data_IF_753875473329
#
_entry.id   IF_753875473329
#
_cell.length_a   1.000
_cell.length_b   1.000
_cell.length_c   1.000
_cell.angle_alpha   90.00
_cell.angle_beta   90.00
_cell.angle_gamma   90.00
#
_symmetry.space_group_name_H-M   'P 1'
#
loop_
_entity.id
_entity.type
_entity.pdbx_description
1 polymer ?
#
# COMPACT_ATOMS: atom_id res chain seq x y z
N UNK A 1 -66.48 67.36 -15.13
CA UNK A 1 -64.83 67.00 -14.68
C UNK A 1 -64.55 66.54 -13.33
N UNK A 2 -64.94 65.19 -13.00
CA UNK A 2 -65.42 64.56 -11.98
C UNK A 2 -63.43 63.36 -11.80
N UNK A 3 -63.08 64.18 -11.01
CA UNK A 3 -61.79 63.40 -10.82
C UNK A 3 -61.81 61.92 -9.89
N UNK A 4 -61.68 60.61 -10.77
CA UNK A 4 -61.58 59.45 -9.40
C UNK A 4 -60.79 59.06 -9.44
N UNK A 5 -60.39 59.42 -8.17
CA UNK A 5 -58.99 59.17 -7.27
C UNK A 5 -58.91 57.42 -7.18
N UNK A 6 -58.31 56.88 -8.30
CA UNK A 6 -57.92 55.21 -7.96
C UNK A 6 -56.55 55.43 -6.48
N UNK A 7 -57.07 54.63 -5.43
CA UNK A 7 -56.73 54.50 -3.98
C UNK A 7 -55.63 53.49 -4.86
N UNK A 8 -54.62 53.30 -4.58
CA UNK A 8 -53.58 52.71 -5.01
C UNK A 8 -53.36 51.69 -3.49
N UNK A 9 -53.52 50.62 -3.70
CA UNK A 9 -53.64 49.78 -2.49
C UNK A 9 -52.11 48.96 -2.84
N UNK A 10 -51.52 50.09 -1.81
CA UNK A 10 -50.19 49.19 -0.98
C UNK A 10 -50.52 47.86 -0.33
N UNK A 11 -50.93 47.08 -1.01
CA UNK A 11 -50.74 45.90 -0.40
C UNK A 11 -49.37 45.45 -0.14
N UNK A 12 -48.19 45.93 0.56
CA UNK A 12 -46.87 45.38 0.72
C UNK A 12 -47.22 43.89 0.93
N UNK A 13 -46.86 43.06 -0.20
CA UNK A 13 -47.23 41.62 0.12
C UNK A 13 -45.37 41.31 0.53
N UNK A 14 -45.22 41.23 1.74
CA UNK A 14 -44.12 40.92 2.55
C UNK A 14 -44.41 39.61 2.69
N UNK A 15 -43.22 38.89 1.28
CA UNK A 15 -43.17 37.30 1.35
C UNK A 15 -42.24 37.12 2.40
N UNK A 16 -42.46 37.01 3.55
CA UNK A 16 -41.17 36.80 4.60
C UNK A 16 -41.53 35.19 4.32
N UNK A 17 -40.13 34.84 3.25
CA UNK A 17 -39.67 33.51 2.80
C UNK A 17 -38.88 32.94 4.27
N UNK A 18 -39.53 32.20 4.55
CA UNK A 18 -39.05 32.02 6.11
C UNK A 18 -38.16 30.61 5.28
N UNK A 19 -36.55 31.42 5.74
CA UNK A 19 -35.40 31.19 4.99
C UNK A 19 -35.03 29.91 6.56
N UNK A 20 -35.12 28.68 5.57
CA UNK A 20 -34.61 27.40 6.38
C UNK A 20 -33.35 27.89 6.68
N UNK A 21 -32.48 27.32 8.05
CA UNK A 21 -31.26 27.73 8.50
C UNK A 21 -30.34 27.37 7.71
N UNK A 22 -30.68 26.07 7.06
CA UNK A 22 -29.71 24.91 6.39
C UNK A 22 -29.53 25.10 5.08
N UNK A 23 -30.51 26.21 4.59
CA UNK A 23 -30.70 26.43 3.17
C UNK A 23 -29.19 27.33 2.97
N UNK A 24 -28.29 27.24 2.50
CA UNK A 24 -27.06 28.01 1.92
C UNK A 24 -27.87 29.31 1.03
N UNK A 25 -27.45 30.43 1.23
CA UNK A 25 -27.98 31.61 0.67
C UNK A 25 -27.67 31.70 -1.33
N UNK A 26 -26.48 30.41 -1.93
CA UNK A 26 -26.20 30.52 -3.08
C UNK A 26 -27.35 29.45 -3.60
N UNK A 27 -28.01 29.13 -3.26
CA UNK A 27 -29.30 28.09 -3.60
C UNK A 27 -30.66 28.56 -3.04
N UNK A 28 -31.26 28.54 -4.56
CA UNK A 28 -32.73 29.00 -4.55
C UNK A 28 -33.01 27.84 -3.87
N UNK A 29 -33.30 27.02 -3.70
CA UNK A 29 -33.69 25.66 -3.41
C UNK A 29 -32.80 24.34 -2.38
N UNK A 30 -33.25 23.87 -1.45
CA UNK A 30 -33.25 22.92 -1.06
C UNK A 30 -32.66 21.43 -1.57
N UNK A 31 -33.80 21.31 -2.82
CA UNK A 31 -33.48 20.27 -3.92
C UNK A 31 -31.95 20.40 -4.29
N UNK A 32 -32.23 21.30 -4.89
CA UNK A 32 -30.77 22.50 -5.83
C UNK A 32 -29.87 22.10 -5.15
N UNK A 33 -29.76 22.72 -3.56
CA UNK A 33 -28.50 22.39 -2.99
C UNK A 33 -28.30 20.57 -2.41
N UNK A 34 -28.91 19.78 -2.34
CA UNK A 34 -28.65 18.24 -2.57
C UNK A 34 -28.07 17.69 -3.94
N UNK A 35 -28.95 17.90 -4.71
CA UNK A 35 -28.34 17.26 -5.93
C UNK A 35 -26.82 18.12 -6.32
N UNK A 36 -26.73 19.21 -6.28
CA UNK A 36 -25.38 19.75 -5.84
C UNK A 36 -24.10 18.87 -5.11
N UNK A 37 -24.46 18.95 -3.88
CA UNK A 37 -23.58 18.24 -3.72
C UNK A 37 -23.22 16.29 -3.60
N UNK A 38 -24.37 15.98 -4.46
CA UNK A 38 -24.37 14.54 -4.72
C UNK A 38 -23.60 14.72 -6.01
N UNK A 39 -23.41 15.85 -6.88
CA UNK A 39 -22.61 15.76 -8.06
C UNK A 39 -21.21 15.89 -7.77
N UNK A 40 -20.97 16.83 -6.60
CA UNK A 40 -19.40 17.32 -6.49
C UNK A 40 -19.11 15.99 -5.92
N UNK A 41 -19.88 14.75 -4.98
CA UNK A 41 -19.56 13.72 -4.74
C UNK A 41 -18.94 12.90 -5.84
N UNK A 42 -19.85 12.98 -6.98
CA UNK A 42 -19.35 12.01 -8.01
C UNK A 42 -18.38 12.62 -8.78
N UNK A 43 -18.00 13.70 -8.83
CA UNK A 43 -17.21 14.38 -9.79
C UNK A 43 -15.38 14.16 -9.32
N UNK A 44 -15.46 13.95 -7.61
CA UNK A 44 -14.29 13.48 -6.67
C UNK A 44 -14.19 11.89 -6.77
N UNK A 45 -15.40 11.71 -6.53
CA UNK A 45 -14.72 9.82 -6.55
C UNK A 45 -14.42 9.84 -8.38
N UNK A 46 -14.77 10.21 -9.64
CA UNK A 46 -14.17 10.22 -10.50
C UNK A 46 -12.90 10.54 -10.99
N UNK A 47 -12.34 12.11 -10.18
CA UNK A 47 -10.84 12.48 -9.88
C UNK A 47 -10.07 11.55 -8.99
N UNK A 48 -10.41 10.67 -7.96
CA UNK A 48 -9.66 9.35 -7.48
C UNK A 48 -9.39 8.43 -8.35
N UNK A 49 -10.42 7.97 -9.22
CA UNK A 49 -10.48 6.70 -10.06
C UNK A 49 -9.59 6.77 -11.26
N UNK A 50 -9.05 8.47 -11.70
CA UNK A 50 -8.12 8.81 -12.82
C UNK A 50 -6.91 8.88 -12.19
N UNK A 51 -6.47 9.03 -10.89
CA UNK A 51 -5.58 9.15 -9.80
C UNK A 51 -4.81 7.58 -9.53
N UNK A 52 -5.75 6.97 -9.31
CA UNK A 52 -5.20 5.51 -9.07
C UNK A 52 -5.07 4.73 -10.72
N UNK A 53 -6.02 5.32 -11.87
CA UNK A 53 -5.63 4.61 -13.14
C UNK A 53 -4.65 5.20 -13.66
N UNK A 54 -4.23 6.35 -13.44
CA UNK A 54 -2.72 6.53 -13.81
C UNK A 54 -1.30 6.17 -13.05
N UNK A 55 -1.63 5.69 -11.59
CA UNK A 55 -0.70 4.91 -10.98
C UNK A 55 -0.92 3.50 -11.31
N UNK A 56 -1.99 3.10 -11.94
CA UNK A 56 -1.84 1.17 -12.64
C UNK A 56 -1.06 1.41 -13.69
N UNK A 57 -1.65 2.59 -14.64
CA UNK A 57 -0.69 2.39 -16.09
C UNK A 57 0.88 2.72 -15.66
N UNK A 58 1.54 3.60 -14.85
CA UNK A 58 2.56 3.27 -14.42
C UNK A 58 3.34 1.93 -14.00
N UNK A 59 2.44 1.37 -13.10
CA UNK A 59 3.02 -0.10 -12.56
C UNK A 59 2.78 -0.63 -13.36
N UNK A 60 1.68 -0.67 -14.69
CA UNK A 60 2.00 -2.09 -16.00
C UNK A 60 3.00 -1.61 -16.91
N UNK A 61 3.89 -0.52 -17.30
CA UNK A 61 4.88 -0.03 -17.99
C UNK A 61 6.09 -0.50 -17.20
N UNK A 62 6.11 -0.12 -15.90
CA UNK A 62 7.61 -0.66 -14.96
C UNK A 62 7.21 -2.12 -15.06
N UNK A 63 6.25 -2.93 -14.66
CA UNK A 63 6.29 -4.16 -14.47
C UNK A 63 7.15 -4.82 -16.17
N UNK A 64 6.91 -4.19 -17.25
CA UNK A 64 6.95 -4.62 -18.52
C UNK A 64 8.40 -4.31 -18.96
N UNK A 65 8.67 -3.01 -18.26
CA UNK A 65 10.34 -2.53 -18.88
C UNK A 65 10.96 -3.22 -17.58
N UNK A 66 11.01 -3.53 -16.63
CA UNK A 66 11.60 -4.56 -15.57
C UNK A 66 10.92 -5.62 -14.61
N UNK A 67 11.37 -6.92 -15.59
CA UNK A 67 10.33 -8.02 -15.25
C UNK A 67 10.97 -8.82 -14.33
N UNK A 68 12.76 -8.64 -14.27
CA UNK A 68 13.17 -9.39 -13.36
C UNK A 68 13.24 -9.11 -11.85
N UNK A 69 13.04 -7.88 -11.87
CA UNK A 69 13.08 -6.71 -10.53
C UNK A 69 11.44 -7.22 -10.03
N UNK A 70 10.27 -7.34 -10.47
CA UNK A 70 9.10 -8.31 -9.97
C UNK A 70 8.86 -9.46 -9.78
N UNK A 71 10.01 -10.37 -10.32
CA UNK A 71 9.95 -11.19 -9.94
C UNK A 71 10.62 -11.59 -8.49
N UNK A 72 11.98 -11.01 -8.56
CA UNK A 72 12.51 -10.86 -7.09
C UNK A 72 11.46 -10.17 -5.94
N UNK A 73 10.55 -9.00 -6.51
CA UNK A 73 10.03 -8.65 -5.50
C UNK A 73 8.74 -9.13 -5.07
N UNK A 74 8.20 -10.32 -5.44
CA UNK A 74 6.84 -11.35 -4.98
C UNK A 74 7.44 -12.00 -3.74
N UNK A 75 8.52 -12.15 -3.61
CA UNK A 75 9.34 -13.13 -2.41
C UNK A 75 8.92 -12.02 -0.58
N UNK A 76 9.12 -10.69 -1.20
CA UNK A 76 9.19 -9.80 -0.19
C UNK A 76 7.08 -10.03 0.21
N UNK A 77 6.22 -10.37 -0.42
CA UNK A 77 5.31 -9.91 0.03
C UNK A 77 4.83 -10.99 0.24
N UNK A 78 3.86 -10.68 2.03
CA UNK A 78 3.39 -11.58 2.60
C UNK A 78 2.22 -11.73 2.21
N UNK A 79 1.53 -12.74 1.33
CA UNK A 79 0.12 -12.77 1.18
C UNK A 79 -0.65 -13.09 2.29
N UNK A 80 -0.54 -13.61 3.38
CA UNK A 80 -1.63 -14.26 4.18
C UNK A 80 -1.91 -12.49 4.95
N UNK A 81 -0.89 -11.61 5.43
CA UNK A 81 -0.86 -10.44 5.69
C UNK A 81 -1.76 -9.29 4.94
N UNK A 82 -1.70 -9.80 3.52
CA UNK A 82 -2.08 -8.74 2.80
C UNK A 82 -3.70 -9.12 2.72
N UNK A 83 -4.16 -10.87 2.79
CA UNK A 83 -5.30 -11.20 2.61
C UNK A 83 -6.19 -10.51 3.72
N UNK A 84 -5.85 -11.29 5.10
CA UNK A 84 -6.32 -10.82 5.92
C UNK A 84 -6.68 -9.39 6.19
N UNK A 85 -6.00 -8.53 5.99
CA UNK A 85 -6.26 -6.80 5.34
C UNK A 85 -7.24 -6.54 4.25
N UNK A 86 -7.67 -7.27 3.47
CA UNK A 86 -7.94 -7.38 2.76
C UNK A 86 -9.40 -7.58 3.21
N UNK A 87 -9.43 -8.93 4.12
CA UNK A 87 -11.00 -9.02 5.05
C UNK A 87 -11.23 -8.17 5.85
N UNK A 88 -10.18 -7.65 6.54
CA UNK A 88 -10.98 -6.57 7.52
C UNK A 88 -11.28 -5.39 6.49
N UNK A 89 -10.79 -4.80 5.70
CA UNK A 89 -11.79 -3.75 4.86
C UNK A 89 -13.06 -3.91 3.61
N UNK A 90 -13.20 -5.08 3.59
CA UNK A 90 -14.61 -6.09 3.01
C UNK A 90 -15.13 -6.20 3.60
N UNK A 91 -15.26 -6.62 5.13
CA UNK A 91 -16.24 -6.26 6.81
C UNK A 91 -16.32 -4.74 7.10
N UNK A 92 -14.79 -3.59 6.87
CA UNK A 92 -15.35 -2.55 7.42
C UNK A 92 -16.35 -1.46 6.17
N UNK A 93 -16.11 -2.05 4.81
CA UNK A 93 -17.51 -1.75 3.95
C UNK A 93 -18.75 -2.02 3.27
N UNK A 94 -18.76 -3.43 4.24
CA UNK A 94 -19.92 -3.79 4.49
C UNK A 94 -20.76 -3.43 6.18
N UNK A 95 -20.29 -2.64 6.96
CA UNK A 95 -20.77 -1.47 8.00
C UNK A 95 -21.08 -0.75 7.37
N UNK A 96 -20.26 -0.01 6.96
CA UNK A 96 -20.85 1.07 6.35
C UNK A 96 -22.02 1.14 5.55
N UNK A 97 -22.23 0.22 4.49
CA UNK A 97 -22.86 -0.01 3.82
C UNK A 97 -24.50 -0.42 4.73
N UNK A 98 -24.07 -0.97 5.63
CA UNK A 98 -25.21 -1.17 6.82
C UNK A 98 -25.81 -0.19 7.64
N UNK A 99 -24.67 0.81 7.39
CA UNK A 99 -24.88 2.49 8.04
C UNK A 99 -25.77 2.64 7.37
N UNK A 100 -25.92 2.83 6.12
CA UNK A 100 -26.68 3.88 5.28
C UNK A 100 -28.04 3.00 5.31
N UNK A 101 -28.24 1.71 5.25
CA UNK A 101 -29.48 1.33 5.68
C UNK A 101 -30.23 2.09 6.82
N UNK A 102 -29.78 1.11 7.94
CA UNK A 102 -30.00 1.88 9.38
C UNK A 102 -30.38 3.46 9.44
N UNK A 103 -29.30 4.39 8.69
CA UNK A 103 -29.73 5.93 8.50
C UNK A 103 -31.28 6.01 8.33
N UNK A 104 -31.99 5.40 6.60
CA UNK A 104 -32.87 5.60 6.15
C UNK A 104 -33.89 5.10 6.56
N UNK A 105 -33.90 3.41 7.66
CA UNK A 105 -34.50 2.95 8.38
C UNK A 105 -34.53 4.08 9.94
N UNK A 106 -34.23 5.25 10.26
CA UNK A 106 -33.98 5.80 11.18
C UNK A 106 -33.52 5.20 12.56
N UNK A 107 -32.66 4.07 12.83
CA UNK A 107 -32.35 3.24 13.62
C UNK A 107 -31.22 4.06 13.90
N UNK A 108 -31.01 5.10 14.77
CA UNK A 108 -29.39 6.09 15.31
C UNK A 108 -28.61 5.38 16.05
N UNK A 109 -29.32 3.94 16.65
CA UNK A 109 -28.47 3.83 18.00
C UNK A 109 -27.66 2.40 16.62
N UNK A 110 -28.34 2.25 15.81
CA UNK A 110 -27.69 0.79 14.99
C UNK A 110 -26.69 1.53 13.60
N UNK A 111 -27.06 2.91 13.31
CA UNK A 111 -26.26 3.81 12.51
C UNK A 111 -24.73 3.79 13.44
N UNK A 112 -24.96 4.76 14.40
CA UNK A 112 -23.75 4.83 14.90
C UNK A 112 -22.49 3.91 15.55
N UNK A 113 -23.31 2.80 15.58
CA UNK A 113 -22.51 1.24 15.61
C UNK A 113 -21.91 1.03 14.64
N UNK A 114 -22.51 1.27 13.78
CA UNK A 114 -21.50 0.79 12.19
C UNK A 114 -20.92 1.15 11.88
N UNK A 115 -20.82 3.02 12.30
CA UNK A 115 -19.77 3.65 11.86
C UNK A 115 -18.56 3.62 12.98
N UNK A 116 -18.77 3.36 14.27
CA UNK A 116 -18.24 3.30 15.17
C UNK A 116 -17.10 2.15 14.71
N UNK A 117 -17.72 0.74 14.57
CA UNK A 117 -17.04 -0.46 13.56
C UNK A 117 -16.52 -0.16 12.26
N UNK A 118 -16.80 0.54 11.72
CA UNK A 118 -16.36 0.44 10.45
C UNK A 118 -15.08 1.73 10.61
N UNK A 119 -14.66 2.49 11.63
CA UNK A 119 -13.62 3.27 12.40
C UNK A 119 -12.48 2.50 13.12
N UNK A 120 -13.03 1.72 13.85
CA UNK A 120 -11.63 0.39 14.08
C UNK A 120 -11.59 -0.62 13.36
N UNK A 121 -12.43 -0.91 11.96
CA UNK A 121 -11.91 -1.61 11.28
C UNK A 121 -10.54 -1.08 10.20
N UNK A 122 -10.97 0.67 10.02
CA UNK A 122 -10.00 1.34 9.55
C UNK A 122 -8.60 1.31 10.28
N UNK A 123 -8.75 1.48 11.52
CA UNK A 123 -7.63 1.47 12.35
C UNK A 123 -6.91 0.02 12.24
N UNK A 124 -7.39 -0.57 12.37
CA UNK A 124 -7.37 -2.41 12.56
C UNK A 124 -6.20 -2.01 11.21
N UNK A 125 -6.52 -1.40 9.83
CA UNK A 125 -5.91 -1.48 8.52
C UNK A 125 -4.46 -0.97 8.68
N UNK A 126 -4.89 0.22 9.64
CA UNK A 126 -3.69 1.46 9.77
C UNK A 126 -2.86 0.63 10.23
N UNK A 127 -3.08 -0.25 11.42
CA UNK A 127 -2.30 -0.95 12.68
C UNK A 127 -1.00 -2.39 11.71
N UNK A 128 -1.85 -2.94 11.25
CA UNK A 128 -1.42 -4.06 10.34
C UNK A 128 -0.25 -2.87 8.87
N UNK A 129 -0.84 -2.57 8.68
CA UNK A 129 0.19 -1.71 7.42
C UNK A 129 1.55 -0.93 8.23
N UNK A 130 1.40 -0.75 9.29
CA UNK A 130 2.15 0.29 10.20
C UNK A 130 3.63 -0.66 10.76
N UNK A 131 2.74 -1.99 11.00
CA UNK A 131 4.06 -2.77 11.37
C UNK A 131 4.18 -3.96 10.33
N UNK A 132 3.71 -3.92 8.96
CA UNK A 132 4.44 -4.48 7.81
C UNK A 132 5.15 -3.64 7.75
N UNK A 133 5.17 -2.01 7.59
CA UNK A 133 5.76 -1.31 6.92
C UNK A 133 7.55 -1.13 7.85
N UNK A 134 6.95 -1.05 8.93
CA UNK A 134 8.20 -1.12 9.90
C UNK A 134 9.08 -1.90 9.78
N UNK A 135 8.53 -3.47 9.57
CA UNK A 135 9.50 -4.27 9.74
C UNK A 135 10.05 -4.17 8.11
N UNK A 136 9.75 -3.96 7.33
CA UNK A 136 9.96 -4.39 5.54
C UNK A 136 10.92 -2.82 5.70
N UNK A 137 10.76 -1.85 6.55
CA UNK A 137 12.14 -0.71 6.73
C UNK A 137 13.14 -1.27 7.59
N UNK A 138 13.40 -2.12 7.92
CA UNK A 138 14.10 -2.62 8.83
C UNK A 138 15.17 -3.35 8.15
N UNK A 139 14.76 -4.00 6.89
CA UNK A 139 15.39 -4.85 6.54
C UNK A 139 15.51 -4.17 4.78
N UNK A 140 16.12 -2.87 4.64
CA UNK A 140 16.66 -1.98 3.90
C UNK A 140 16.05 -1.28 2.67
N UNK A 141 14.97 -2.24 2.45
CA UNK A 141 14.27 -1.98 1.72
C UNK A 141 13.25 -0.60 1.06
N UNK A 142 14.42 0.15 1.36
CA UNK A 142 13.87 1.52 0.82
C UNK A 142 13.68 1.92 -0.37
N UNK A 143 12.61 3.26 -1.27
CA UNK A 143 12.60 3.11 -2.44
C UNK A 143 13.96 4.17 -2.76
N UNK A 144 14.43 3.69 -3.79
CA UNK A 144 15.61 4.47 -4.36
C UNK A 144 16.79 4.67 -4.10
N UNK A 145 17.72 6.22 -3.30
CA UNK A 145 19.25 5.63 -3.07
C UNK A 145 19.46 5.15 -1.74
N UNK A 146 18.35 4.77 -1.28
CA UNK A 146 18.37 3.81 0.34
C UNK A 146 18.15 2.22 -0.33
N UNK A 147 18.34 2.30 -1.01
CA UNK A 147 17.76 0.49 -1.46
C UNK A 147 19.13 -0.22 -1.18
N UNK A 148 19.21 -0.66 0.21
CA UNK A 148 20.50 -1.73 0.43
C UNK A 148 20.14 -2.89 1.08
N UNK A 149 19.61 -3.94 0.69
CA UNK A 149 19.01 -4.73 1.07
C UNK A 149 20.36 -5.62 1.79
N UNK A 150 19.50 -6.42 3.12
CA UNK A 150 21.27 -7.01 3.97
C UNK A 150 21.35 -8.53 3.02
N UNK A 151 22.81 -8.82 3.09
CA UNK A 151 23.09 -9.46 2.69
C UNK A 151 22.59 -10.88 2.88
N UNK A 152 21.59 -11.01 4.11
CA UNK A 152 20.46 -12.11 4.39
C UNK A 152 19.61 -12.39 3.23
N UNK A 153 19.09 -11.36 2.67
CA UNK A 153 18.58 -11.55 1.26
C UNK A 153 18.64 -12.02 0.40
N UNK A 154 19.90 -11.56 -0.08
CA UNK A 154 20.90 -11.31 -0.76
C UNK A 154 21.15 -12.72 -1.02
N UNK A 155 21.57 -13.80 0.02
CA UNK A 155 21.95 -15.03 0.14
C UNK A 155 20.49 -16.17 -0.07
N UNK A 156 19.37 -15.92 0.67
CA UNK A 156 18.29 -16.58 0.36
C UNK A 156 17.97 -16.85 -0.98
N UNK A 157 18.10 -15.44 -2.00
CA UNK A 157 17.06 -15.34 -2.85
C UNK A 157 18.39 -15.84 -3.92
N UNK A 158 19.61 -15.43 -3.67
CA UNK A 158 20.67 -16.16 -4.44
C UNK A 158 20.47 -17.52 -4.24
N UNK A 159 20.80 -18.30 -3.36
CA UNK A 159 20.12 -19.64 -2.47
C UNK A 159 19.13 -19.89 -3.00
N UNK A 160 17.76 -19.71 -3.49
CA UNK A 160 16.72 -20.15 -4.12
C UNK A 160 16.62 -19.92 -5.30
N UNK A 161 17.87 -19.17 -6.35
CA UNK A 161 18.24 -19.70 -7.80
C UNK A 161 18.51 -20.68 -8.15
N UNK A 162 19.61 -21.85 -6.96
CA UNK A 162 20.20 -22.76 -7.24
C UNK A 162 20.06 -23.87 -7.01
N UNK A 163 18.23 -24.12 -6.26
CA UNK A 163 17.49 -25.00 -6.55
C UNK A 163 17.30 -26.05 -7.39
N UNK A 164 17.70 -26.40 -8.42
CA UNK A 164 17.51 -27.88 -8.96
C UNK A 164 18.39 -28.01 -9.97
N UNK A 165 19.76 -28.16 -9.82
CA UNK A 165 20.74 -28.79 -9.87
C UNK A 165 20.31 -30.62 -9.90
N UNK A 166 19.74 -31.44 -10.85
CA UNK A 166 19.53 -32.74 -11.01
C UNK A 166 20.53 -33.06 -10.59
N UNK A 167 20.86 -33.98 -9.81
CA UNK A 167 22.04 -34.60 -9.50
C UNK A 167 21.15 -35.97 -9.48
N UNK A 168 21.74 -36.95 -10.12
CA UNK A 168 21.03 -38.06 -11.44
C UNK A 168 21.53 -39.31 -10.06
N UNK A 169 20.73 -40.29 -10.17
CA UNK A 169 21.02 -41.45 -9.43
C UNK A 169 21.43 -42.24 -9.83
N UNK A 170 22.99 -42.47 -9.07
CA UNK A 170 23.29 -43.79 -8.87
C UNK A 170 24.45 -44.15 -7.50
N UNK A 171 23.04 -45.24 -7.37
CA UNK A 171 23.09 -45.89 -6.18
C UNK A 171 24.16 -46.89 -6.04
N UNK A 172 25.63 -46.74 -5.65
CA UNK A 172 26.18 -47.92 -5.74
C UNK A 172 26.19 -48.15 -4.41
N UNK A 173 25.85 -49.44 -3.73
CA UNK A 173 25.75 -50.32 -2.69
C UNK A 173 27.06 -50.98 -2.79
N UNK A 174 28.15 -50.90 -1.17
CA UNK A 174 29.20 -51.28 -0.47
C UNK A 174 29.12 -51.36 0.67
N UNK A 175 28.91 -52.47 1.50
CA UNK A 175 29.31 -53.22 2.42
C UNK A 175 30.68 -52.93 3.21
N UNK A 176 30.92 -52.95 4.54
CA UNK A 176 32.08 -52.39 5.35
C UNK A 176 31.80 -52.11 6.68
N UNK A 177 31.75 -53.60 7.69
CA UNK A 177 31.76 -53.34 9.07
C UNK A 177 32.57 -52.64 10.10
N UNK A 178 32.82 -52.29 11.30
CA UNK A 178 32.40 -52.80 12.55
C UNK A 178 33.43 -51.87 12.85
N UNK A 179 32.79 -50.90 14.54
CA UNK A 179 34.02 -50.43 15.53
C UNK A 179 32.90 -49.42 16.60
N UNK A 180 32.47 -50.70 17.38
CA UNK A 180 32.16 -50.48 18.63
C UNK A 180 33.04 -49.07 19.71
N UNK A 181 32.82 -48.33 20.25
CA UNK A 181 33.03 -48.21 21.71
C UNK A 181 33.11 -46.57 22.27
N UNK A 182 32.55 -46.15 23.22
CA UNK A 182 32.53 -45.66 24.45
C UNK A 182 32.91 -44.18 24.92
N UNK A 183 32.18 -43.19 25.50
CA UNK A 183 32.51 -42.13 26.46
C UNK A 183 32.87 -40.82 25.93
N UNK A 184 32.89 -39.55 26.40
CA UNK A 184 32.12 -39.38 27.62
C UNK A 184 31.64 -37.66 27.68
N UNK A 185 30.59 -37.53 28.58
CA UNK A 185 30.26 -36.33 28.54
C UNK A 185 31.29 -35.60 29.51
N UNK A 186 31.89 -34.17 28.65
CA UNK A 186 32.68 -32.86 29.70
C UNK A 186 31.91 -31.94 29.07
N UNK A 187 31.00 -30.94 30.34
CA UNK A 187 30.91 -29.64 30.37
C UNK A 187 32.44 -29.32 30.50
N UNK A 188 32.73 -27.93 29.25
CA UNK A 188 33.44 -27.04 29.42
C UNK A 188 32.55 -25.44 28.91
N UNK A 189 32.45 -25.15 29.97
CA UNK A 189 32.05 -23.61 29.63
C UNK A 189 33.22 -22.93 29.08
N UNK A 190 32.62 -21.43 28.47
CA UNK A 190 33.75 -20.20 28.48
C UNK A 190 33.64 -19.59 26.47
N UNK A 191 33.93 -18.70 26.06
CA UNK A 191 33.49 -17.29 26.67
C UNK A 191 32.88 -16.61 25.50
N UNK A 192 31.84 -15.32 25.56
CA UNK A 192 31.46 -14.57 25.16
C UNK A 192 32.80 -14.01 23.74
N UNK A 193 32.05 -13.82 22.52
CA UNK A 193 32.27 -13.49 21.27
C UNK A 193 33.46 -12.64 21.03
N UNK A 194 34.55 -12.49 21.03
CA UNK A 194 35.82 -11.61 20.97
C UNK A 194 35.77 -10.97 19.31
N UNK A 195 35.16 -9.72 19.31
CA UNK A 195 34.98 -9.19 18.14
C UNK A 195 36.23 -9.27 17.49
N UNK A 196 35.89 -9.92 15.86
CA UNK A 196 37.21 -9.65 15.01
C UNK A 196 37.61 -8.48 14.90
N UNK A 197 38.89 -8.81 14.36
CA UNK A 197 39.40 -7.00 14.18
C UNK A 197 38.93 -6.67 12.54
N UNK A 198 38.40 -5.53 12.51
CA UNK A 198 38.07 -5.25 10.62
C UNK A 198 38.92 -5.48 9.80
N UNK A 199 38.50 -6.00 8.81
CA UNK A 199 39.11 -6.36 6.90
C UNK A 199 40.38 -5.73 6.57
N UNK A 200 41.26 -5.24 6.29
CA UNK A 200 41.96 -4.12 5.66
C UNK A 200 41.26 -3.52 4.30
N UNK A 201 41.79 -2.93 4.29
CA UNK A 201 41.29 -1.72 3.30
C UNK A 201 41.43 -1.75 2.10
N UNK A 202 40.40 -2.07 0.91
CA UNK A 202 41.07 -2.63 -0.80
C UNK A 202 41.88 -1.63 -1.03
N UNK A 203 43.16 -2.36 -1.88
CA UNK A 203 43.99 -1.17 -2.34
C UNK A 203 43.78 -0.28 -3.41
N UNK A 204 44.15 0.76 -3.10
CA UNK A 204 43.21 1.88 -4.70
C UNK A 204 44.26 1.56 -5.89
N UNK A 205 43.61 0.97 -6.74
CA UNK A 205 44.53 0.41 -7.84
C UNK A 205 43.53 -0.56 -9.06
N UNK A 206 43.16 -1.19 -8.40
CA UNK A 206 42.22 -2.54 -9.50
C UNK A 206 40.97 -1.64 -9.97
N UNK A 207 40.22 -0.71 -9.63
CA UNK A 207 38.88 -0.17 -10.67
C UNK A 207 39.07 0.51 -11.73
N UNK A 208 40.49 1.23 -12.18
CA UNK A 208 40.43 1.80 -13.19
C UNK A 208 40.02 1.57 -14.54
N UNK A 209 40.32 0.06 -14.99
CA UNK A 209 40.48 -0.49 -16.38
C UNK A 209 39.14 -1.26 -16.71
N UNK A 210 37.85 0.00 -16.76
CA UNK A 210 36.44 -0.34 -17.26
C UNK A 210 35.70 1.20 -17.85
N UNK A 211 36.49 1.94 -17.71
CA UNK A 211 35.65 3.50 -17.90
C UNK A 211 35.93 3.54 -19.51
N UNK A 212 36.97 2.71 -20.32
CA UNK A 212 37.39 3.29 -21.46
C UNK A 212 36.69 2.71 -23.47
N UNK A 213 35.44 2.26 -22.88
CA UNK A 213 34.61 1.14 -23.93
C UNK A 213 33.80 1.64 -24.39
N UNK A 214 33.24 2.79 -24.30
CA UNK A 214 32.17 3.07 -24.69
C UNK A 214 31.92 4.28 -25.55
N UNK A 215 31.82 3.85 -26.95
CA UNK A 215 30.99 4.79 -28.03
C UNK A 215 30.55 5.14 -28.09
N UNK A 216 30.49 6.51 -28.76
CA UNK A 216 28.92 7.36 -28.54
C UNK A 216 27.83 6.79 -29.86
N UNK A 217 27.21 7.10 -29.88
CA UNK A 217 26.20 6.46 -30.88
C UNK A 217 25.58 7.75 -32.08
N UNK A 218 25.63 7.26 -33.30
CA UNK A 218 25.72 8.13 -34.32
C UNK A 218 24.25 9.16 -34.21
N UNK A 219 24.26 10.23 -34.56
CA UNK A 219 23.71 11.46 -34.71
C UNK A 219 23.19 11.58 -36.34
N UNK A 220 21.68 10.96 -36.47
CA UNK A 220 20.65 11.08 -37.66
C UNK A 220 20.95 12.64 -38.42
N UNK A 221 20.73 12.27 -39.69
CA UNK A 221 21.07 13.72 -40.97
C UNK A 221 20.26 14.58 -40.82
N UNK A 222 19.90 15.45 -40.58
CA UNK A 222 19.21 16.99 -41.17
C UNK A 222 17.92 16.79 -42.26
#
# INVERSE_FOLDING_TARGET
MTTETHPIDESGHDHDHAHSPYLQHHFDTPEQQFNSGKLGMWLFLATEILLFGGLFVAYAIYRNLHPEIFEYGHHFLDAKMGGTNTAVLILSSFTMAAAVRFAQEGKQAMLKLCLVLTLFGACGFLVIKYFEYSHKMVHGVFPGKFYEPDDIILKEALMGVHGHGHEGDDGHAVSGEHGEALHSNEHAETPAPTQAPPPPAPAEGEFAIEKSQITPAPEGPM
#
